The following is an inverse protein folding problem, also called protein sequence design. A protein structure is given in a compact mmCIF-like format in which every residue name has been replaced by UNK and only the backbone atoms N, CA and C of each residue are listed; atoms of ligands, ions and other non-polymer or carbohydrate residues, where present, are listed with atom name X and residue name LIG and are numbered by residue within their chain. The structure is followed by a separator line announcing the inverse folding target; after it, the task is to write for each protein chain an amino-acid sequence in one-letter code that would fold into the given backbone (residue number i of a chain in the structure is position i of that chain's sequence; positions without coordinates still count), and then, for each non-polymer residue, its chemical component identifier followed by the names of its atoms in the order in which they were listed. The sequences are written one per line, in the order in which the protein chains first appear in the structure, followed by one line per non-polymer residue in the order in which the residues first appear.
data_IF_745940056761
#
_entry.id   IF_745940056761
#
_cell.length_a   1.000
_cell.length_b   1.000
_cell.length_c   1.000
_cell.angle_alpha   90.00
_cell.angle_beta   90.00
_cell.angle_gamma   90.00
#
_symmetry.space_group_name_H-M   'P 1'
#
loop_
_entity.id
_entity.type
_entity.pdbx_description
1 polymer ?
#
# COMPACT_ATOMS: atom_id res chain seq x y z
N UNK A 1 20.70 2.84 10.67
CA UNK A 1 21.51 1.15 11.77
C UNK A 1 20.35 0.26 9.87
N UNK A 2 19.82 0.20 9.36
CA UNK A 2 19.73 -0.71 8.09
C UNK A 2 20.23 -0.79 7.34
N UNK A 3 21.38 0.23 6.74
CA UNK A 3 22.44 0.24 5.97
C UNK A 3 23.87 -1.02 5.99
N UNK A 4 23.52 -1.38 6.95
CA UNK A 4 24.95 -2.09 7.67
C UNK A 4 24.11 -3.30 7.14
N UNK A 5 23.44 -3.46 7.03
CA UNK A 5 22.47 -5.01 6.14
C UNK A 5 22.54 -4.74 4.81
N UNK A 6 21.72 -3.56 4.61
CA UNK A 6 21.52 -3.44 2.70
C UNK A 6 21.80 -2.15 2.71
N UNK A 7 22.96 -2.36 1.70
CA UNK A 7 23.88 -1.78 1.32
C UNK A 7 25.75 -1.97 1.45
N UNK A 8 25.64 -2.36 2.70
CA UNK A 8 26.85 -3.02 3.16
C UNK A 8 27.49 -3.94 3.38
N UNK A 9 26.99 -4.47 4.02
CA UNK A 9 26.91 -6.26 3.87
C UNK A 9 26.26 -6.92 2.63
N UNK A 10 24.91 -6.49 1.90
CA UNK A 10 24.48 -7.00 0.60
C UNK A 10 24.62 -5.64 -0.64
N UNK A 11 25.49 -5.44 -1.36
CA UNK A 11 26.05 -4.36 -2.12
C UNK A 11 24.96 -4.56 -3.44
N UNK A 12 24.61 -3.66 -4.04
CA UNK A 12 23.55 -3.97 -4.96
C UNK A 12 24.73 -3.98 -6.72
N UNK A 13 24.63 -4.79 -7.25
CA UNK A 13 25.17 -5.10 -8.25
C UNK A 13 25.32 -3.84 -9.19
N UNK A 14 24.09 -2.98 -9.47
CA UNK A 14 24.72 -1.88 -10.13
C UNK A 14 23.90 -0.36 -9.46
N UNK A 15 23.93 0.81 -10.06
CA UNK A 15 23.21 1.83 -9.25
C UNK A 15 21.47 2.06 -9.73
N UNK A 16 21.71 1.33 -10.80
CA UNK A 16 20.05 0.86 -11.29
C UNK A 16 18.97 0.03 -10.51
N UNK A 17 19.73 -0.53 -9.51
CA UNK A 17 18.89 -1.25 -8.07
C UNK A 17 18.62 -0.60 -7.18
N UNK A 18 18.95 0.88 -7.34
CA UNK A 18 19.59 1.80 -5.74
C UNK A 18 17.82 1.60 -5.05
N UNK A 19 16.86 1.52 -5.17
CA UNK A 19 15.43 1.46 -5.00
C UNK A 19 15.58 0.30 -3.38
N UNK A 20 16.64 -0.55 -3.88
CA UNK A 20 16.76 -2.21 -3.61
C UNK A 20 17.12 -1.43 -2.02
N UNK A 21 18.25 -0.86 -1.54
CA UNK A 21 18.42 -0.49 -0.40
C UNK A 21 18.19 0.48 0.12
N UNK A 22 17.68 1.87 -0.89
CA UNK A 22 17.33 2.91 0.12
C UNK A 22 15.69 2.39 0.48
N UNK A 23 15.24 1.64 -0.14
CA UNK A 23 13.92 1.51 -0.17
C UNK A 23 13.85 0.56 0.97
N UNK A 24 14.64 -0.96 1.12
CA UNK A 24 14.30 -1.61 2.86
C UNK A 24 14.81 -0.40 4.11
N UNK A 25 15.86 0.27 3.70
CA UNK A 25 16.25 0.98 4.87
C UNK A 25 15.25 2.14 5.21
N UNK A 26 14.82 2.68 4.29
CA UNK A 26 13.22 3.40 4.41
C UNK A 26 12.26 2.02 5.35
N UNK A 27 12.31 1.47 4.59
CA UNK A 27 11.11 0.08 5.43
C UNK A 27 11.48 -0.14 6.87
N UNK A 28 12.70 -0.01 7.28
CA UNK A 28 13.03 -0.33 8.49
C UNK A 28 13.27 0.63 9.50
N UNK A 29 13.19 1.68 8.95
CA UNK A 29 13.31 3.28 9.47
C UNK A 29 11.53 3.54 9.57
N UNK A 30 10.88 3.39 8.94
CA UNK A 30 9.64 3.40 8.56
C UNK A 30 8.75 2.65 9.55
N UNK A 31 8.65 1.44 8.51
CA UNK A 31 7.11 0.64 8.90
C UNK A 31 7.70 -0.41 10.62
N UNK A 32 8.81 -1.00 10.38
CA UNK A 32 10.05 -1.45 11.59
C UNK A 32 10.20 -1.34 12.81
N UNK A 33 9.84 0.49 12.53
CA UNK A 33 10.01 1.15 14.06
C UNK A 33 9.32 0.22 15.24
N UNK A 34 7.34 0.38 14.90
CA UNK A 34 6.77 0.43 16.16
C UNK A 34 7.03 -1.45 16.77
N UNK A 35 7.68 -2.14 15.88
CA UNK A 35 7.98 -3.22 16.00
C UNK A 35 9.29 -3.20 17.36
N UNK A 36 10.18 -1.81 17.40
CA UNK A 36 11.22 -2.02 18.43
C UNK A 36 10.87 -1.02 19.79
N UNK A 37 9.65 -0.50 19.10
CA UNK A 37 9.16 0.50 20.69
C UNK A 37 7.49 0.36 20.51
N UNK A 38 7.15 -1.08 21.04
CA UNK A 38 5.81 -1.48 21.29
C UNK A 38 4.70 -0.37 21.84
N UNK A 39 5.00 -0.07 22.90
CA UNK A 39 4.57 0.83 23.56
C UNK A 39 4.19 2.41 23.24
N UNK A 40 4.79 2.25 22.10
CA UNK A 40 4.78 4.03 20.96
C UNK A 40 3.86 3.62 19.71
N UNK A 41 3.72 2.55 19.87
CA UNK A 41 3.36 1.74 18.01
C UNK A 41 2.37 2.83 17.54
N UNK A 42 1.65 3.32 18.61
CA UNK A 42 0.20 3.97 17.78
C UNK A 42 0.48 5.00 17.23
N UNK A 43 1.39 6.05 17.88
CA UNK A 43 2.42 7.26 17.64
C UNK A 43 3.38 6.90 16.56
N UNK A 44 3.68 6.23 16.63
CA UNK A 44 4.74 5.55 15.54
C UNK A 44 3.83 5.21 13.89
N UNK A 45 3.08 4.59 14.39
CA UNK A 45 1.76 4.14 12.98
C UNK A 45 1.47 5.23 12.66
N UNK A 46 0.76 6.25 13.08
CA UNK A 46 0.12 7.91 12.80
C UNK A 46 0.76 8.35 12.02
N UNK A 47 2.03 8.96 12.54
CA UNK A 47 3.67 9.06 11.66
C UNK A 47 4.22 8.77 10.93
N UNK A 48 3.78 7.29 11.09
CA UNK A 48 4.25 6.88 9.39
C UNK A 48 3.05 7.12 8.22
N UNK A 49 1.90 6.85 8.90
CA UNK A 49 0.93 7.38 7.28
C UNK A 49 0.65 8.61 7.29
N UNK A 50 0.87 9.56 8.32
CA UNK A 50 1.02 11.07 7.69
C UNK A 50 2.54 11.26 6.85
N UNK A 51 3.38 10.63 7.01
CA UNK A 51 4.51 10.36 5.88
C UNK A 51 4.40 10.12 4.40
N UNK A 52 4.04 8.76 4.62
CA UNK A 52 3.58 7.75 3.39
C UNK A 52 2.25 8.72 3.00
N UNK A 53 1.41 9.72 3.64
CA UNK A 53 0.10 10.39 2.59
C UNK A 53 1.09 11.63 2.23
N UNK A 54 1.76 12.39 2.63
CA UNK A 54 2.41 13.14 2.23
C UNK A 54 3.12 13.15 0.90
N UNK A 55 4.17 12.12 1.19
CA UNK A 55 5.10 11.97 0.24
C UNK A 55 4.74 11.25 -0.96
N UNK A 56 3.79 10.32 -0.57
CA UNK A 56 4.07 9.29 -2.06
C UNK A 56 2.17 9.68 -2.42
N UNK A 57 1.48 9.32 -1.47
CA UNK A 57 -0.19 9.73 -1.67
C UNK A 57 -0.63 10.88 -2.54
N UNK A 58 0.08 11.90 -1.44
CA UNK A 58 -0.48 13.58 -1.96
C UNK A 58 0.64 14.15 -3.40
N UNK A 59 1.71 13.85 -3.20
CA UNK A 59 2.53 14.19 -4.35
C UNK A 59 3.46 15.33 -4.26
N UNK A 60 3.77 15.72 -3.33
CA UNK A 60 4.40 16.63 -2.97
C UNK A 60 5.76 16.10 -3.33
N UNK A 61 5.47 15.95 -4.58
CA UNK A 61 6.98 15.21 -5.12
C UNK A 61 6.96 15.82 -6.88
N UNK A 62 8.07 17.04 -6.93
CA UNK A 62 8.50 17.92 -8.45
C UNK A 62 8.06 16.71 -9.73
N UNK A 63 8.73 15.26 -9.48
CA UNK A 63 9.07 14.41 -10.59
C UNK A 63 8.99 12.85 -9.89
N UNK A 64 7.55 11.87 -10.51
CA UNK A 64 7.55 10.96 -10.35
C UNK A 64 8.21 10.25 -11.43
N UNK A 65 8.33 8.88 -11.03
CA UNK A 65 9.20 8.59 -12.14
C UNK A 65 9.39 6.48 -11.35
N UNK A 66 9.65 5.45 -12.26
CA UNK A 66 10.01 4.34 -12.03
C UNK A 66 11.57 4.30 -11.06
N UNK A 67 11.33 3.54 -10.45
CA UNK A 67 11.96 3.37 -8.97
C UNK A 67 13.70 2.27 -9.47
N UNK A 68 13.44 1.45 -10.28
CA UNK A 68 13.84 0.60 -11.43
C UNK A 68 14.53 1.18 -12.54
N UNK A 69 15.66 1.83 -12.25
CA UNK A 69 16.21 2.76 -13.43
C UNK A 69 17.66 2.44 -13.68
N UNK A 70 18.31 2.44 -15.03
CA UNK A 70 19.34 2.13 -16.08
C UNK A 70 20.69 3.03 -14.99
N UNK A 71 20.40 3.80 -14.62
CA UNK A 71 21.52 4.58 -13.73
C UNK A 71 21.80 4.69 -12.30
N UNK A 72 20.27 4.61 -11.99
CA UNK A 72 19.95 4.72 -10.05
C UNK A 72 19.48 6.18 -10.46
N UNK A 73 18.81 6.29 -9.19
CA UNK A 73 17.93 7.56 -9.00
C UNK A 73 18.03 7.25 -7.13
N UNK A 74 19.19 9.01 -6.66
CA UNK A 74 19.13 8.64 -5.23
C UNK A 74 18.26 9.98 -4.94
N UNK A 75 16.68 9.92 -4.65
CA UNK A 75 15.86 10.71 -4.80
C UNK A 75 15.22 10.66 -3.53
N UNK A 76 14.16 11.38 -2.87
CA UNK A 76 13.34 11.47 -1.56
C UNK A 76 11.83 10.17 -2.50
N UNK A 77 11.34 10.30 -3.35
CA UNK A 77 10.87 9.58 -4.31
C UNK A 77 11.23 8.20 -4.34
N UNK A 78 12.15 7.74 -4.93
CA UNK A 78 12.71 6.35 -4.73
C UNK A 78 13.44 5.50 -3.44
N UNK A 79 13.56 6.71 -2.13
CA UNK A 79 13.24 6.14 -1.10
C UNK A 79 12.19 6.01 -0.42
N UNK A 80 11.06 6.91 -0.86
CA UNK A 80 9.98 7.02 -0.17
C UNK A 80 9.14 5.75 -0.76
N UNK A 81 8.95 5.98 -2.19
CA UNK A 81 8.48 4.67 -2.70
C UNK A 81 8.58 3.03 -2.34
N UNK A 82 9.90 2.86 -2.51
CA UNK A 82 10.83 2.01 -2.27
C UNK A 82 10.47 1.11 -1.18
N UNK A 83 9.77 2.29 0.18
CA UNK A 83 9.88 1.90 1.31
C UNK A 83 8.15 0.83 1.62
N UNK A 84 7.09 1.79 0.70
CA UNK A 84 6.05 1.70 0.66
C UNK A 84 5.67 0.60 -0.08
N UNK A 85 6.65 0.28 -1.11
CA UNK A 85 6.33 -1.21 -2.05
C UNK A 85 6.71 -2.42 -1.44
N UNK A 86 7.39 -2.35 -0.47
CA UNK A 86 8.11 -3.10 0.74
C UNK A 86 7.24 -3.22 1.80
N UNK A 87 6.44 -2.59 2.48
CA UNK A 87 5.15 -2.84 3.02
C UNK A 87 4.29 -3.31 2.56
N UNK A 88 3.94 -2.45 0.94
CA UNK A 88 2.86 -3.48 0.49
C UNK A 88 2.90 -4.89 0.31
N UNK A 89 3.99 -5.17 -0.29
CA UNK A 89 4.79 -6.53 -0.26
C UNK A 89 4.46 -7.28 1.21
N UNK A 90 4.78 -6.87 2.19
CA UNK A 90 4.73 -7.32 3.36
C UNK A 90 3.44 -7.69 3.85
N UNK A 91 2.49 -6.57 3.37
CA UNK A 91 1.00 -6.78 3.85
C UNK A 91 0.06 -8.25 2.66
N UNK A 92 0.81 -8.02 1.23
CA UNK A 92 0.58 -9.06 0.41
C UNK A 92 0.91 -10.12 1.04
N UNK A 93 1.82 -11.05 1.31
CA UNK A 93 2.65 -11.94 1.71
C UNK A 93 2.90 -12.35 3.25
N UNK A 94 2.05 -11.76 4.03
CA UNK A 94 2.40 -11.42 5.22
C UNK A 94 3.57 -11.00 6.13
N UNK A 95 3.72 -10.70 7.33
CA UNK A 95 5.30 -10.50 7.90
C UNK A 95 6.14 -11.07 7.65
N UNK A 96 5.51 -12.38 8.12
CA UNK A 96 6.35 -13.74 8.51
C UNK A 96 7.08 -13.95 7.23
N UNK A 97 5.94 -14.25 6.33
CA UNK A 97 7.10 -14.93 4.94
C UNK A 97 7.64 -14.06 4.57
N UNK A 98 7.61 -12.57 4.66
CA UNK A 98 8.62 -11.26 4.41
C UNK A 98 10.03 -11.21 5.00
N UNK A 99 9.29 -11.63 6.53
CA UNK A 99 10.56 -11.60 7.60
C UNK A 99 11.76 -12.88 6.87
N UNK A 100 11.32 -14.25 6.57
CA UNK A 100 12.18 -14.91 5.76
C UNK A 100 12.47 -14.47 4.96
N UNK A 101 12.03 -14.21 3.95
CA UNK A 101 12.54 -13.93 2.76
C UNK A 101 13.69 -12.79 2.75
N UNK A 102 13.61 -11.77 3.63
CA UNK A 102 14.85 -11.00 3.79
C UNK A 102 15.73 -11.87 4.86
N UNK A 103 15.78 -12.43 5.38
CA UNK A 103 16.84 -13.48 5.92
C UNK A 103 17.41 -13.95 4.85
N UNK A 104 16.60 -15.14 4.24
CA UNK A 104 17.49 -15.55 3.13
C UNK A 104 18.15 -15.20 2.21
N UNK A 105 17.49 -13.69 1.85
CA UNK A 105 18.01 -12.84 1.04
C UNK A 105 19.57 -12.17 1.71
N UNK A 106 19.92 -12.13 2.79
CA UNK A 106 20.53 -11.67 3.59
C UNK A 106 22.08 -12.90 3.43
N UNK A 107 21.25 -14.32 3.93
CA UNK A 107 22.31 -14.76 3.75
C UNK A 107 22.67 -15.48 2.62
N UNK A 108 22.11 -15.37 1.83
CA UNK A 108 22.22 -15.88 0.46
C UNK A 108 23.57 -15.11 -0.12
N UNK A 109 23.44 -13.31 0.23
CA UNK A 109 23.74 -12.54 -0.76
C UNK A 109 25.06 -11.75 0.30
N UNK A 110 25.24 -11.96 1.62
CA UNK A 110 26.00 -11.41 2.58
C UNK A 110 27.42 -11.41 1.79
N UNK A 111 28.31 -10.03 1.51
CA UNK A 111 29.39 -9.99 1.30
C UNK A 111 29.60 -9.88 -0.15
N UNK A 112 28.70 -9.95 -0.69
CA UNK A 112 28.66 -10.17 -2.26
C UNK A 112 27.38 -9.10 -2.82
N UNK A 113 27.30 -8.79 -4.19
CA UNK A 113 26.49 -8.32 -4.34
C UNK A 113 24.67 -9.15 -5.34
N UNK A 114 23.97 -8.44 -4.81
CA UNK A 114 22.65 -8.86 -5.54
C UNK A 114 21.69 -7.05 -6.33
N UNK A 115 20.96 -8.01 -7.31
CA UNK A 115 19.58 -7.23 -7.77
C UNK A 115 18.21 -7.05 -7.78
N UNK A 116 17.27 -6.33 -8.67
CA UNK A 116 16.30 -6.71 -8.33
C UNK A 116 15.38 -7.82 -8.47
N UNK A 117 16.05 -8.10 -9.14
CA UNK A 117 15.69 -9.63 -9.85
C UNK A 117 16.10 -11.06 -8.88
N UNK A 118 17.31 -10.85 -7.82
CA UNK A 118 18.16 -11.87 -6.84
C UNK A 118 16.90 -11.66 -5.75
N UNK A 119 16.96 -10.48 -5.33
CA UNK A 119 15.36 -10.19 -4.56
C UNK A 119 14.21 -10.97 -4.40
N UNK A 120 13.68 -10.46 -5.75
CA UNK A 120 12.69 -10.76 -6.07
C UNK A 120 12.28 -12.05 -6.16
N UNK A 121 13.81 -13.26 -6.25
CA UNK A 121 13.78 -14.90 -6.52
C UNK A 121 13.47 -14.85 -4.93
N UNK A 122 14.02 -14.40 -3.93
CA UNK A 122 14.43 -14.81 -2.84
C UNK A 122 13.27 -14.96 -1.95
N UNK A 123 12.00 -13.40 -2.25
CA UNK A 123 10.74 -13.11 -1.80
C UNK A 123 9.96 -14.73 -2.51
N UNK A 124 10.08 -14.96 -3.85
CA UNK A 124 9.26 -16.05 -4.68
C UNK A 124 9.39 -17.43 -3.62
N UNK A 125 10.69 -17.90 -3.30
CA UNK A 125 11.18 -19.05 -2.77
C UNK A 125 10.66 -19.20 -1.53
N UNK A 126 10.11 -18.21 -0.36
CA UNK A 126 9.51 -18.02 0.27
C UNK A 126 8.15 -18.26 0.21
N UNK A 127 7.35 -17.54 -0.79
CA UNK A 127 5.72 -17.51 -0.76
C UNK A 127 5.43 -19.19 -1.51
N UNK A 128 6.35 -19.77 -2.56
CA UNK A 128 6.13 -20.72 -2.86
C UNK A 128 5.77 -21.98 -1.80
N UNK A 129 5.91 -21.71 -0.59
CA UNK A 129 6.26 -22.44 0.83
C UNK A 129 4.62 -22.04 1.17
N UNK A 130 4.17 -21.41 0.89
CA UNK A 130 2.86 -21.13 1.26
C UNK A 130 1.76 -21.39 -0.16
N UNK A 131 0.07 -21.08 0.43
CA UNK A 131 -0.99 -21.43 -0.31
C UNK A 131 -1.29 -20.25 -1.13
N UNK A 132 -0.32 -19.39 -0.70
CA UNK A 132 -0.73 -17.73 -1.44
C UNK A 132 -1.52 -17.34 -2.94
N UNK A 133 -2.42 -16.77 -2.81
CA UNK A 133 -2.85 -16.50 -4.56
C UNK A 133 -2.61 -15.38 -5.22
N UNK A 134 -2.78 -15.49 -6.62
CA UNK A 134 -3.18 -14.03 -7.33
C UNK A 134 -4.16 -13.94 -6.78
N UNK A 135 -4.52 -12.56 -7.74
CA UNK A 135 -5.96 -12.15 -8.57
C UNK A 135 -6.39 -13.30 -9.15
N UNK A 136 -5.63 -13.88 -10.26
CA UNK A 136 -6.15 -15.38 -10.88
C UNK A 136 -6.93 -16.35 -10.44
N UNK A 137 -6.33 -16.27 -8.83
CA UNK A 137 -7.09 -17.43 -8.23
C UNK A 137 -5.10 -18.36 -8.27
N UNK A 138 -4.41 -18.45 -9.11
CA UNK A 138 -3.12 -19.22 -9.37
C UNK A 138 -1.99 -18.77 -8.13
N UNK A 139 -1.32 -19.33 -8.19
CA UNK A 139 0.01 -19.09 -7.29
C UNK A 139 0.43 -18.10 -7.10
N UNK A 140 0.51 -17.06 -6.44
CA UNK A 140 1.26 -15.58 -6.72
C UNK A 140 2.67 -15.27 -7.27
N UNK A 141 2.66 -15.06 -8.02
CA UNK A 141 3.94 -14.32 -8.97
C UNK A 141 4.06 -13.59 -8.37
N UNK A 142 5.02 -13.24 -7.55
CA UNK A 142 5.85 -12.16 -6.99
C UNK A 142 6.52 -11.32 -7.82
N UNK A 143 7.22 -11.43 -8.96
CA UNK A 143 7.99 -10.91 -9.56
C UNK A 143 6.95 -10.22 -10.88
N UNK A 144 5.52 -10.40 -11.36
CA UNK A 144 4.40 -10.14 -12.30
C UNK A 144 4.04 -9.24 -11.08
N UNK A 145 3.88 -9.49 -10.04
CA UNK A 145 2.83 -8.57 -9.30
C UNK A 145 3.78 -7.28 -9.19
N UNK A 146 5.57 -7.42 -8.69
CA UNK A 146 6.47 -6.03 -8.38
C UNK A 146 6.52 -5.46 -9.48
N UNK A 147 6.40 -5.73 -10.75
CA UNK A 147 7.07 -5.22 -11.86
C UNK A 147 6.24 -4.01 -12.33
N UNK A 148 5.08 -3.53 -11.88
CA UNK A 148 4.42 -2.23 -12.24
C UNK A 148 4.87 -1.28 -11.21
N UNK A 149 4.47 -2.02 -9.88
CA UNK A 149 5.35 -1.22 -8.41
C UNK A 149 6.48 -0.60 -9.29
N UNK A 150 7.59 -1.43 -9.55
CA UNK A 150 9.02 -1.06 -9.62
C UNK A 150 9.75 -0.29 -10.64
N UNK A 151 8.80 -0.95 -11.68
CA UNK A 151 9.27 -0.31 -13.24
C UNK A 151 8.33 0.95 -13.85
N UNK A 152 6.46 1.32 -13.22
CA UNK A 152 5.73 2.19 -14.07
C UNK A 152 6.08 3.45 -12.74
N UNK A 153 6.19 4.63 -13.35
CA UNK A 153 6.18 6.08 -13.29
C UNK A 153 4.30 6.01 -12.53
N UNK A 154 4.25 6.89 -11.52
CA UNK A 154 3.10 7.52 -10.57
C UNK A 154 2.84 6.20 -9.88
N UNK A 155 1.34 6.21 -9.21
CA UNK A 155 0.29 4.92 -8.12
C UNK A 155 -0.74 4.81 -9.06
N UNK A 156 -1.39 4.25 -8.76
CA UNK A 156 -2.97 4.13 -8.78
C UNK A 156 -3.64 4.73 -8.30
N UNK A 157 -4.62 5.55 -8.67
CA UNK A 157 -5.96 6.31 -8.40
C UNK A 157 -7.56 5.33 -8.16
N UNK A 158 -7.88 5.11 -7.26
CA UNK A 158 -9.11 4.47 -6.25
C UNK A 158 -9.62 4.82 -5.90
N UNK A 159 -10.79 4.75 -7.14
CA UNK A 159 -12.79 5.62 -7.07
C UNK A 159 -13.19 4.60 -6.17
N UNK A 160 -13.81 5.26 -4.90
CA UNK A 160 -14.86 4.44 -4.11
C UNK A 160 -16.29 5.00 -4.25
N UNK A 161 -17.24 4.39 -4.65
CA UNK A 161 -18.10 4.86 -4.90
C UNK A 161 -19.30 3.94 -3.77
N UNK A 162 -20.26 4.53 -3.42
CA UNK A 162 -21.91 3.83 -2.87
C UNK A 162 -22.76 3.94 -3.39
N UNK A 163 -23.43 2.71 -4.03
CA UNK A 163 -24.52 2.46 -4.72
C UNK A 163 -25.13 1.33 -4.61
N UNK A 164 -26.41 1.59 -4.61
CA UNK A 164 -27.35 0.50 -4.24
C UNK A 164 -27.11 -0.52 -2.61
N UNK A 165 -26.68 0.64 -1.66
CA UNK A 165 -26.63 -0.11 -0.65
C UNK A 165 -25.11 -1.02 -0.54
N UNK A 166 -24.12 -1.04 -1.64
CA UNK A 166 -22.95 -1.39 -1.40
C UNK A 166 -21.62 -1.05 -1.99
N UNK A 167 -20.61 -0.87 -1.47
CA UNK A 167 -19.66 -0.21 -2.16
C UNK A 167 -18.78 -0.52 -3.43
N UNK A 168 -18.22 0.30 -4.17
CA UNK A 168 -17.37 0.07 -5.40
C UNK A 168 -16.24 0.40 -5.06
N UNK A 169 -14.97 -0.38 -5.32
CA UNK A 169 -14.08 0.11 -5.86
C UNK A 169 -13.43 0.49 -7.23
N UNK A 170 -12.48 1.50 -7.82
CA UNK A 170 -12.70 1.26 -9.47
C UNK A 170 -11.13 1.54 -9.10
N UNK A 171 -10.81 0.91 -9.86
CA UNK A 171 -8.92 1.65 -10.34
C UNK A 171 -8.51 2.42 -11.54
N UNK A 172 -8.61 3.89 -11.21
CA UNK A 172 -8.08 4.83 -12.41
C UNK A 172 -6.55 4.27 -12.90
N UNK A 173 -6.42 4.40 -14.23
CA UNK A 173 -5.31 4.29 -14.59
C UNK A 173 -5.05 5.68 -15.66
N UNK A 174 -3.16 6.40 -15.46
CA UNK A 174 -3.40 7.36 -16.13
C UNK A 174 -2.89 7.10 -17.45
N UNK A 175 -3.18 7.86 -18.36
CA UNK A 175 -2.66 7.61 -19.80
C UNK A 175 -1.64 7.44 -20.02
N UNK A 176 -1.58 5.83 -20.70
CA UNK A 176 -0.06 5.14 -20.82
C UNK A 176 0.39 4.35 -19.65
N UNK A 177 -0.19 4.29 -18.87
CA UNK A 177 0.30 3.18 -18.01
C UNK A 177 -0.77 2.43 -18.14
N UNK A 178 0.02 0.86 -18.01
CA UNK A 178 -1.07 -0.17 -17.54
C UNK A 178 -1.41 -0.58 -16.21
N UNK A 179 -2.54 -1.24 -15.89
CA UNK A 179 -3.53 -1.09 -14.51
C UNK A 179 -2.31 -2.25 -13.56
N UNK A 180 -2.49 -1.42 -12.34
CA UNK A 180 -1.43 -2.25 -11.45
C UNK A 180 -2.13 -3.38 -10.86
N UNK A 181 -1.60 -4.56 -10.40
CA UNK A 181 -2.37 -5.87 -9.72
C UNK A 181 -2.71 -4.76 -8.07
N UNK A 182 -3.48 -4.52 -7.89
CA UNK A 182 -3.62 -3.69 -6.96
C UNK A 182 -4.50 -4.33 -5.45
N UNK A 183 -3.45 -4.70 -4.44
CA UNK A 183 -4.14 -5.51 -3.74
C UNK A 183 -5.11 -3.81 -2.81
N UNK A 184 -6.14 -4.04 -2.49
CA UNK A 184 -7.29 -3.32 -1.89
C UNK A 184 -7.32 -4.15 -0.30
N UNK A 185 -6.76 -3.62 0.56
CA UNK A 185 -7.31 -4.10 1.75
C UNK A 185 -8.35 -3.46 2.72
N UNK A 186 -9.51 -4.29 3.16
CA UNK A 186 -10.77 -4.06 3.65
C UNK A 186 -10.44 -4.47 5.02
N UNK A 187 -11.16 -3.74 5.80
CA UNK A 187 -12.28 -4.09 7.12
C UNK A 187 -13.26 -4.12 7.22
N UNK A 188 -13.71 -5.00 7.23
CA UNK A 188 -15.41 -5.15 7.89
C UNK A 188 -15.56 -4.18 9.68
N UNK A 189 -17.02 -4.06 9.63
CA UNK A 189 -17.59 -3.30 11.08
C UNK A 189 -16.95 -4.49 12.41
N UNK A 190 -17.00 -6.06 11.83
CA UNK A 190 -16.53 -6.76 13.01
C UNK A 190 -15.28 -7.13 13.15
N UNK A 191 -14.86 -6.28 12.43
CA UNK A 191 -12.66 -5.74 13.12
C UNK A 191 -12.31 -7.09 12.21
N UNK A 192 -13.26 -7.81 11.36
CA UNK A 192 -12.24 -8.61 10.21
C UNK A 192 -11.43 -8.45 9.02
N UNK A 193 -10.29 -8.40 9.08
CA UNK A 193 -9.35 -7.69 7.73
C UNK A 193 -9.48 -8.74 6.74
N UNK A 194 -9.84 -8.29 5.51
CA UNK A 194 -9.30 -8.95 4.15
C UNK A 194 -8.92 -8.09 3.32
N UNK A 195 -8.22 -8.89 2.01
CA UNK A 195 -8.03 -7.98 0.63
C UNK A 195 -8.72 -8.58 -1.01
N UNK A 196 -8.74 -7.61 -1.05
CA UNK A 196 -9.45 -7.67 -2.72
C UNK A 196 -8.79 -7.40 -3.45
N UNK A 197 -8.20 -8.07 -4.67
CA UNK A 197 -8.09 -7.70 -5.68
C UNK A 197 -8.03 -6.88 -7.10
N UNK A 198 -7.77 -5.61 -7.48
CA UNK A 198 -8.40 -4.86 -8.27
C UNK A 198 -7.19 -5.26 -9.18
N UNK A 199 -7.50 -6.16 -10.20
CA UNK A 199 -6.92 -6.60 -11.24
C UNK A 199 -6.15 -5.93 -12.66
N UNK A 200 -4.93 -6.07 -13.11
CA UNK A 200 -4.09 -5.11 -14.22
C UNK A 200 -4.82 -5.80 -15.27
N UNK A 201 -4.93 -4.98 -16.76
CA UNK A 201 -5.80 -5.57 -17.71
C UNK A 201 -5.17 -6.26 -18.43
N UNK A 202 -4.35 -7.37 -18.02
CA UNK A 202 -4.27 -8.84 -18.62
C UNK A 202 -5.58 -9.78 -18.53
N UNK A 203 -5.18 -11.14 -19.36
CA UNK A 203 -6.50 -12.03 -18.89
C UNK A 203 -5.81 -12.86 -18.63
N UNK A 204 -6.28 -13.62 -17.12
CA UNK A 204 -5.74 -15.28 -16.82
C UNK A 204 -5.32 -15.56 -17.49
N UNK A 205 -4.31 -16.86 -17.68
CA UNK A 205 -4.20 -18.35 -18.24
C UNK A 205 -5.66 -19.08 -18.59
N UNK A 206 -6.78 -18.95 -18.32
CA UNK A 206 -7.82 -19.63 -17.97
C UNK A 206 -9.46 -18.87 -18.67
N UNK A 207 -8.58 -17.52 -19.67
CA UNK A 207 -9.46 -16.55 -20.42
C UNK A 207 -10.37 -15.70 -19.46
N UNK A 208 -10.24 -15.81 -18.36
CA UNK A 208 -10.91 -14.54 -17.12
C UNK A 208 -10.14 -13.05 -17.48
N UNK A 209 -11.30 -12.38 -17.73
CA UNK A 209 -10.49 -10.73 -17.64
C UNK A 209 -11.13 -10.62 -16.06
N UNK A 210 -10.33 -9.67 -15.32
CA UNK A 210 -10.85 -9.56 -13.98
C UNK A 210 -11.29 -7.53 -14.12
N UNK A 211 -12.37 -7.82 -13.49
CA UNK A 211 -13.10 -6.17 -13.38
C UNK A 211 -12.00 -4.85 -13.11
N UNK A 212 -11.88 -3.80 -13.45
CA UNK A 212 -11.30 -2.94 -12.79
C UNK A 212 -11.93 -1.93 -11.95
N UNK A 213 -13.54 -2.83 -11.60
CA UNK A 213 -14.30 -2.27 -10.83
C UNK A 213 -14.66 -3.94 -9.76
N UNK A 214 -14.84 -4.11 -8.58
CA UNK A 214 -15.44 -4.72 -7.84
C UNK A 214 -16.18 -4.29 -6.49
N UNK A 215 -17.18 -4.87 -6.58
CA UNK A 215 -18.53 -4.36 -5.90
C UNK A 215 -18.45 -5.69 -4.13
N UNK A 216 -18.18 -4.93 -3.36
CA UNK A 216 -17.86 -5.46 -1.84
C UNK A 216 -19.17 -5.94 -1.78
N UNK A 217 -19.34 -7.01 -0.93
CA UNK A 217 -20.32 -7.52 -0.78
C UNK A 217 -21.25 -7.13 0.47
N UNK A 218 -20.82 -6.18 1.56
CA UNK A 218 -21.07 -5.71 2.61
C UNK A 218 -21.01 -4.11 2.75
N UNK A 219 -21.64 -3.14 2.84
CA UNK A 219 -22.67 -2.13 2.89
C UNK A 219 -21.15 -1.14 4.03
N UNK A 220 -20.94 -2.07 4.73
CA UNK A 220 -19.91 -2.38 5.98
C UNK A 220 -18.75 -2.32 6.18
N UNK A 221 -17.82 -1.71 5.79
CA UNK A 221 -16.49 -1.76 5.28
C UNK A 221 -15.50 -0.43 5.64
N UNK A 222 -14.17 -0.29 5.99
CA UNK A 222 -13.77 0.88 5.87
C UNK A 222 -12.68 0.31 4.85
N UNK A 223 -11.75 1.36 3.90
CA UNK A 223 -11.71 0.59 2.51
C UNK A 223 -9.91 1.19 2.59
N UNK A 224 -8.96 0.37 2.17
CA UNK A 224 -7.39 0.48 2.28
C UNK A 224 -7.39 0.95 3.76
N UNK A 225 -7.51 -0.35 4.60
CA UNK A 225 -7.59 -0.09 5.98
C UNK A 225 -5.46 0.02 6.58
N UNK A 226 -5.48 1.16 7.37
CA UNK A 226 -3.89 1.21 7.63
C UNK A 226 -2.71 1.45 6.38
N UNK A 227 -3.51 2.08 5.56
CA UNK A 227 -2.73 2.74 4.59
C UNK A 227 -1.78 1.70 4.13
N UNK A 228 -2.44 0.52 3.89
CA UNK A 228 -1.46 -0.65 3.30
C UNK A 228 -1.24 -0.60 1.62
N UNK A 229 -2.45 -0.40 1.08
CA UNK A 229 -2.35 -0.48 -0.36
C UNK A 229 -1.87 1.49 -0.97
N UNK A 230 -0.89 1.15 -1.70
CA UNK A 230 -0.01 2.70 -1.91
C UNK A 230 -1.27 2.98 -3.33
N UNK A 231 -2.23 3.67 -3.10
CA UNK A 231 -3.01 4.17 -4.14
C UNK A 231 -3.54 5.85 -4.15
N UNK A 232 -3.93 6.47 -4.45
CA UNK A 232 -4.58 7.58 -4.61
C UNK A 232 -5.81 7.69 -4.28
N UNK A 233 -6.73 7.54 -3.12
CA UNK A 233 -8.07 7.18 -2.61
C UNK A 233 -8.84 8.74 -3.39
N UNK A 234 -9.91 8.45 -4.25
CA UNK A 234 -10.77 9.18 -4.15
C UNK A 234 -12.13 8.63 -3.96
N UNK A 235 -13.24 9.48 -2.83
CA UNK A 235 -14.33 8.95 -2.79
C UNK A 235 -15.56 9.96 -3.34
N UNK A 236 -16.56 8.80 -4.09
CA UNK A 236 -17.75 10.14 -4.29
C UNK A 236 -18.42 10.33 -2.82
N UNK A 237 -19.42 11.26 -2.89
CA UNK A 237 -19.84 12.13 -1.28
C UNK A 237 -20.81 10.69 -1.08
N UNK A 238 -21.55 10.21 -1.82
CA UNK A 238 -22.09 8.95 -1.16
C UNK A 238 -21.37 7.92 -0.58
N UNK A 239 -19.98 7.63 -0.56
CA UNK A 239 -19.11 6.87 -0.08
C UNK A 239 -18.99 7.67 1.01
N UNK A 240 -18.41 8.94 0.99
CA UNK A 240 -18.06 9.59 2.48
C UNK A 240 -19.27 9.85 3.24
N UNK A 241 -20.24 9.50 2.98
CA UNK A 241 -21.76 9.87 3.68
C UNK A 241 -21.87 8.18 3.99
N UNK A 242 -22.06 7.16 3.65
CA UNK A 242 -22.25 5.97 4.01
C UNK A 242 -20.67 5.76 5.26
N UNK A 243 -19.75 5.71 4.80
CA UNK A 243 -18.53 5.88 6.15
C UNK A 243 -18.78 6.99 7.05
N UNK A 244 -18.74 7.61 6.66
CA UNK A 244 -19.56 8.53 8.44
C UNK A 244 -20.62 8.15 9.33
N UNK A 245 -21.76 8.03 8.27
CA UNK A 245 -22.47 7.44 9.19
C UNK A 245 -22.65 6.18 10.25
N UNK A 246 -21.59 5.16 9.07
CA UNK A 246 -20.94 3.87 10.10
C UNK A 246 -20.66 4.24 11.28
N UNK A 247 -19.84 5.22 11.20
CA UNK A 247 -18.76 5.88 11.90
C UNK A 247 -19.52 6.51 13.47
N UNK A 248 -20.43 6.85 13.14
CA UNK A 248 -21.34 7.85 14.24
C UNK A 248 -22.51 7.14 14.86
N UNK A 249 -22.99 5.85 13.81
CA UNK A 249 -23.97 4.93 14.57
C UNK A 249 -23.25 3.76 15.05
N UNK A 250 -22.12 3.64 15.12
CA UNK A 250 -21.79 2.10 15.47
C UNK A 250 -20.57 2.03 16.03
N UNK A 251 -20.94 2.65 17.80
CA UNK A 251 -19.93 2.82 18.65
C UNK A 251 -18.77 1.24 19.00
N UNK A 252 -19.08 0.24 18.51
CA UNK A 252 -18.82 -0.97 18.57
C UNK A 252 -17.47 -1.36 17.48
N UNK A 253 -17.64 -0.13 16.20
CA UNK A 253 -16.41 -0.11 14.89
C UNK A 253 -15.02 -0.42 15.53
N UNK A 254 -14.37 -1.54 15.25
CA UNK A 254 -13.29 -1.44 15.74
C UNK A 254 -12.15 -1.35 14.51
N UNK A 255 -12.05 0.03 14.59
CA UNK A 255 -11.04 1.06 13.43
C UNK A 255 -9.97 1.20 13.88
N UNK A 256 -8.82 0.96 12.92
CA UNK A 256 -7.52 1.42 13.94
C UNK A 256 -7.47 3.05 13.73
N UNK A 257 -6.94 3.34 14.66
CA UNK A 257 -6.35 5.12 14.89
C UNK A 257 -5.57 5.56 13.26
N UNK A 258 -4.97 4.86 12.58
CA UNK A 258 -4.70 4.79 11.57
C UNK A 258 -5.14 5.11 10.30
N UNK A 259 -6.65 4.24 10.12
CA UNK A 259 -7.89 4.16 9.27
C UNK A 259 -8.44 5.31 9.20
N UNK A 260 -9.08 6.09 10.52
CA UNK A 260 -9.26 7.00 11.11
C UNK A 260 -9.00 8.35 10.53
N UNK A 261 -7.24 8.46 10.91
CA UNK A 261 -6.81 9.36 10.27
C UNK A 261 -6.50 9.57 8.97
N UNK A 262 -5.93 8.75 8.44
CA UNK A 262 -6.15 8.48 6.58
C UNK A 262 -7.25 8.52 6.30
N UNK A 263 -8.24 8.01 6.30
CA UNK A 263 -9.48 8.78 5.69
C UNK A 263 -10.01 10.34 6.23
N UNK A 264 -9.52 10.82 7.29
CA UNK A 264 -9.86 12.06 7.73
C UNK A 264 -9.17 12.74 6.47
N UNK A 265 -7.63 12.76 6.33
CA UNK A 265 -6.99 13.81 6.04
C UNK A 265 -7.35 13.58 4.18
N UNK A 266 -7.45 12.62 3.75
CA UNK A 266 -7.76 12.21 2.29
C UNK A 266 -9.05 13.16 2.24
N UNK A 267 -10.18 12.86 2.80
CA UNK A 267 -11.26 13.53 2.41
C UNK A 267 -11.06 15.60 2.95
N UNK A 268 -10.33 15.65 3.96
CA UNK A 268 -9.66 17.21 3.71
C UNK A 268 -9.06 17.71 2.60
N UNK A 269 -7.86 16.59 2.03
CA UNK A 269 -7.66 16.95 0.49
C UNK A 269 -8.51 16.91 -0.14
N UNK A 270 -9.37 16.27 -0.47
CA UNK A 270 -10.38 16.16 -1.43
C UNK A 270 -11.49 17.84 -1.10
N UNK A 271 -11.49 17.96 -0.20
CA UNK A 271 -12.20 19.10 0.04
C UNK A 271 -11.81 20.33 -0.18
N UNK A 272 -10.66 20.76 -0.73
CA UNK A 272 -10.04 21.89 -1.25
C UNK A 272 -10.53 21.85 -2.98
N UNK A 273 -10.77 21.17 -3.48
CA UNK A 273 -10.95 20.70 -4.87
C UNK A 273 -12.51 21.06 -5.43
N UNK A 274 -13.60 21.14 -4.02
CA UNK A 274 -15.04 21.70 -4.77
C UNK A 274 -16.01 21.86 -3.66
N UNK A 275 -15.75 21.52 -2.47
CA UNK A 275 -17.13 21.41 -1.81
C UNK A 275 -16.51 22.29 0.19
N UNK A 276 -17.64 22.85 0.43
CA UNK A 276 -17.24 23.14 1.80
C UNK A 276 -17.83 22.08 2.91
N UNK A 277 -18.54 21.35 2.31
CA UNK A 277 -19.18 19.88 3.02
C UNK A 277 -18.40 18.93 3.56
N UNK A 278 -16.97 18.88 2.80
CA UNK A 278 -15.56 17.91 3.30
C UNK A 278 -15.28 18.43 4.37
N UNK A 279 -15.18 19.83 4.87
CA UNK A 279 -14.65 20.08 5.40
C UNK A 279 -15.19 19.62 7.13
N UNK A 280 -16.57 19.79 7.23
CA UNK A 280 -17.76 19.78 7.98
C UNK A 280 -17.63 18.33 8.78
N UNK A 281 -17.60 17.60 7.52
CA UNK A 281 -17.51 15.95 7.34
C UNK A 281 -16.42 15.73 8.27
N UNK A 282 -14.77 16.02 7.68
CA UNK A 282 -13.73 15.68 7.87
C UNK A 282 -13.79 16.32 9.56
N UNK A 283 -14.26 17.01 10.18
CA UNK A 283 -14.12 17.97 11.28
C UNK A 283 -14.94 16.94 12.81
N UNK A 284 -16.11 16.33 12.01
CA UNK A 284 -17.15 15.32 12.36
C UNK A 284 -15.73 13.90 12.53
N UNK A 285 -14.94 13.39 11.74
CA UNK A 285 -14.65 12.49 11.92
C UNK A 285 -13.23 12.53 12.81
N UNK A 286 -12.96 14.17 13.21
CA UNK A 286 -11.81 14.41 13.72
C UNK A 286 -12.24 14.34 15.43
N UNK A 287 -14.05 14.85 15.89
CA UNK A 287 -14.36 14.58 16.73
C UNK A 287 -14.37 13.36 17.40
N UNK A 288 -14.67 12.12 16.07
CA UNK A 288 -14.87 10.78 16.40
C UNK A 288 -13.70 10.10 17.01
N UNK A 289 -12.44 10.71 16.41
CA UNK A 289 -11.44 10.05 16.67
C UNK A 289 -10.60 11.07 17.93
N UNK A 290 -10.87 12.20 18.64
CA UNK A 290 -10.27 12.28 19.74
C UNK A 290 -10.99 11.83 20.65
N UNK A 291 -11.95 11.03 20.66
CA UNK A 291 -13.16 10.70 21.32
C UNK A 291 -13.31 8.88 21.67
N UNK A 292 -11.74 8.41 21.28
CA UNK A 292 -11.63 6.92 21.08
C UNK A 292 -10.10 7.15 21.89
#
# INVERSE_FOLDING_TARGET
MAHQWFGNLVTNKWWGDSWLHEGLANYFETFALAKAYPNEKDIIDLKVADITLQQIIFGDHLEEHPIVTKDGDFDKYTYNKGGAVLRQLEAVISPKVFQKSIQNYIKTFAYSNANTANFIHKVQESVDETNLKDWCGEALNVSKFMDLWLNQKNIPELLTDYVNGRFSITQKVYNGNSPWPLPVFVQYENGKNDMVWLAPGYVCQDGRKLPATEILQTSEVFINHDLLSIAKMEYSLSAVNAIYNALISNKNLQISPVSLKTFHDQIWKMGDYNEIFNHQKSAGILDVYNNL
#
